data_IF_165800412850
#
_entry.id   IF_165800412850
#
_cell.length_a   1.000
_cell.length_b   1.000
_cell.length_c   1.000
_cell.angle_alpha   90.00
_cell.angle_beta   90.00
_cell.angle_gamma   90.00
#
_symmetry.space_group_name_H-M   'P 1'
#
loop_
_entity.id
_entity.type
_entity.pdbx_description
1 polymer ?
#
# COMPACT_ATOMS: atom_id res chain seq x y z
N UNK A 1 10.64 -6.96 -3.56
CA UNK A 1 9.72 -6.59 -4.54
C UNK A 1 9.91 -5.08 -4.74
N UNK A 2 10.19 -4.49 -5.98
CA UNK A 2 9.93 -3.07 -6.05
C UNK A 2 8.69 -2.41 -6.17
N UNK A 3 8.61 -1.16 -5.58
CA UNK A 3 7.35 -0.09 -5.75
C UNK A 3 7.00 -0.51 -7.15
N UNK A 4 7.81 0.00 -7.99
CA UNK A 4 7.28 0.17 -9.78
C UNK A 4 7.24 -1.22 -10.03
N UNK A 5 7.27 -2.43 -9.54
CA UNK A 5 6.91 -3.84 -9.97
C UNK A 5 5.28 -4.23 -9.79
N UNK A 6 4.81 -3.77 -8.75
CA UNK A 6 4.22 -3.83 -7.76
C UNK A 6 2.84 -2.86 -8.33
N UNK A 7 3.40 -1.77 -9.02
CA UNK A 7 2.48 -0.73 -10.20
C UNK A 7 1.91 -1.58 -11.18
N UNK A 8 3.32 -2.73 -11.56
CA UNK A 8 3.28 -3.31 -13.00
C UNK A 8 1.81 -4.25 -12.73
N UNK A 9 2.21 -4.92 -11.64
CA UNK A 9 1.37 -6.53 -11.56
C UNK A 9 -0.61 -5.54 -11.20
N UNK A 10 -0.64 -4.38 -10.54
CA UNK A 10 -2.04 -3.51 -10.54
C UNK A 10 -2.67 -2.86 -11.94
N UNK A 11 -1.53 -3.04 -12.82
CA UNK A 11 -1.90 -2.00 -13.87
C UNK A 11 -1.78 -0.62 -14.54
N UNK A 12 -1.08 -0.44 -13.47
CA UNK A 12 -1.20 1.43 -13.14
C UNK A 12 0.61 2.03 -13.40
N UNK A 13 0.20 3.29 -13.84
CA UNK A 13 1.69 3.97 -14.08
C UNK A 13 2.02 4.62 -13.05
N UNK A 14 3.32 4.08 -12.48
CA UNK A 14 3.81 4.67 -11.31
C UNK A 14 3.91 6.27 -11.03
N UNK A 15 3.01 6.56 -10.32
CA UNK A 15 3.06 8.66 -10.46
C UNK A 15 4.25 9.51 -9.97
N UNK A 16 5.56 8.92 -9.39
CA UNK A 16 5.98 9.30 -9.35
C UNK A 16 7.51 8.53 -9.50
N UNK A 17 8.79 9.72 -9.64
CA UNK A 17 10.26 8.61 -9.55
C UNK A 17 10.54 8.07 -8.33
N UNK A 18 9.80 7.91 -7.35
CA UNK A 18 9.57 7.10 -5.63
C UNK A 18 10.29 5.57 -6.01
N UNK A 19 11.26 4.93 -5.91
CA UNK A 19 11.06 3.96 -5.76
C UNK A 19 11.29 3.41 -4.51
N UNK A 20 10.78 2.10 -3.55
CA UNK A 20 11.25 1.77 -2.40
C UNK A 20 11.19 0.33 -2.64
N UNK A 21 12.24 -0.83 -2.16
CA UNK A 21 12.25 -2.41 -2.14
C UNK A 21 11.04 -2.66 -0.96
N UNK A 22 10.20 -3.33 -1.33
CA UNK A 22 9.17 -3.96 -0.21
C UNK A 22 9.60 -5.32 -0.16
N UNK A 23 10.27 -5.29 0.82
CA UNK A 23 10.50 -6.88 1.54
C UNK A 23 9.38 -7.40 2.25
N UNK A 24 8.35 -7.14 2.42
CA UNK A 24 7.03 -7.65 3.47
C UNK A 24 5.93 -6.88 3.42
N UNK A 25 5.12 -8.02 3.87
CA UNK A 25 3.83 -7.82 4.23
C UNK A 25 3.31 -7.61 5.42
N UNK A 26 2.58 -6.30 6.02
CA UNK A 26 2.15 -6.24 7.11
C UNK A 26 0.62 -5.89 7.87
N UNK A 27 -0.13 -5.87 8.71
CA UNK A 27 -1.17 -4.84 9.21
C UNK A 27 -0.54 -3.37 9.26
N UNK A 28 -1.47 -2.13 9.14
CA UNK A 28 -1.20 -1.30 9.65
C UNK A 28 -0.48 -0.55 10.55
N UNK A 29 -0.95 -1.43 11.35
CA UNK A 29 0.11 -0.95 12.98
C UNK A 29 1.33 -1.66 13.10
N UNK A 30 1.53 -2.45 12.79
CA UNK A 30 2.83 -3.39 12.46
C UNK A 30 3.94 -2.73 11.58
N UNK A 31 3.08 -2.56 10.54
CA UNK A 31 3.98 -2.57 8.68
C UNK A 31 5.43 -1.62 9.24
N UNK A 32 6.79 -1.94 8.76
CA UNK A 32 7.94 -0.99 8.74
C UNK A 32 7.20 -0.16 7.70
N UNK A 33 8.54 0.38 7.35
CA UNK A 33 9.20 1.15 5.91
C UNK A 33 9.23 0.47 4.82
N UNK A 34 9.35 -0.77 4.89
CA UNK A 34 9.57 -1.41 3.99
C UNK A 34 8.61 -2.76 3.26
N UNK A 35 7.80 -2.65 4.12
CA UNK A 35 6.61 -3.42 4.77
C UNK A 35 5.21 -2.72 3.48
N UNK A 36 4.18 -3.40 2.96
CA UNK A 36 2.98 -2.68 1.89
C UNK A 36 1.95 -3.29 2.84
N UNK A 37 1.12 -2.58 3.53
CA UNK A 37 -0.47 -2.50 3.66
C UNK A 37 -1.13 -2.37 2.89
N UNK A 38 -2.43 -2.70 3.60
CA UNK A 38 -3.82 -1.97 2.84
C UNK A 38 -4.78 -1.15 3.86
N UNK A 39 -5.92 -0.68 3.50
CA UNK A 39 -6.89 0.01 4.51
C UNK A 39 -8.59 -0.46 3.51
N UNK A 40 -8.82 -0.89 4.63
CA UNK A 40 -10.16 -2.10 4.03
C UNK A 40 -11.31 -1.19 4.03
N UNK A 41 -11.64 0.18 3.54
CA UNK A 41 -12.40 0.57 3.85
C UNK A 41 -12.51 1.65 5.18
N UNK A 42 -13.30 2.25 5.84
CA UNK A 42 -13.48 3.04 6.73
C UNK A 42 -13.13 2.47 7.89
N UNK A 43 -12.85 1.12 7.78
CA UNK A 43 -12.86 0.16 9.71
C UNK A 43 -11.20 0.50 10.08
N UNK A 44 -10.46 0.84 9.24
CA UNK A 44 -9.20 0.90 9.58
C UNK A 44 -8.33 2.35 8.94
N UNK A 45 -9.41 3.18 8.80
CA UNK A 45 -9.39 4.52 8.43
C UNK A 45 -8.26 5.58 9.49
N UNK A 46 -8.28 5.24 10.98
CA UNK A 46 -8.00 5.65 11.91
C UNK A 46 -6.25 4.92 12.18
N UNK A 47 -6.09 4.23 11.66
CA UNK A 47 -4.64 3.72 11.86
C UNK A 47 -3.73 4.06 10.51
N UNK A 48 -4.76 4.68 9.64
CA UNK A 48 -3.44 4.97 8.37
C UNK A 48 -2.66 6.36 8.34
N UNK A 49 -2.86 7.51 9.43
CA UNK A 49 -2.39 8.38 9.85
C UNK A 49 -0.80 7.89 10.70
N UNK A 50 -1.00 7.26 11.16
CA UNK A 50 -0.05 6.67 12.01
C UNK A 50 0.94 5.37 11.60
N UNK A 51 0.38 4.81 10.48
CA UNK A 51 1.07 4.15 9.34
C UNK A 51 2.36 4.04 9.51
N UNK A 52 3.78 3.06 9.74
CA UNK A 52 4.74 3.39 9.02
C UNK A 52 5.41 2.52 8.21
N UNK A 53 3.90 1.77 7.35
CA UNK A 53 4.60 1.21 6.22
C UNK A 53 4.51 2.05 5.26
N UNK A 54 5.80 1.40 4.59
CA UNK A 54 6.34 1.84 3.49
C UNK A 54 5.45 2.47 2.09
N UNK A 55 4.33 1.55 2.01
CA UNK A 55 3.30 1.56 0.47
C UNK A 55 2.08 1.15 1.48
N UNK A 56 0.97 1.80 0.90
CA UNK A 56 -0.16 1.59 1.43
C UNK A 56 -1.50 1.12 0.17
N UNK A 57 -2.18 0.29 0.14
CA UNK A 57 -3.50 0.33 -0.62
C UNK A 57 -4.16 1.19 -0.01
N UNK A 58 -4.98 1.56 -1.00
CA UNK A 58 -6.08 2.57 -0.69
C UNK A 58 -6.80 3.25 -1.42
N UNK A 59 -8.19 3.62 -1.09
CA UNK A 59 -9.20 4.16 -2.05
C UNK A 59 -8.88 5.47 -2.04
N UNK A 60 -8.80 5.90 -3.20
CA UNK A 60 -8.32 7.72 -3.27
C UNK A 60 -8.55 8.66 -2.61
N UNK A 61 -10.28 8.53 -1.68
CA UNK A 61 -11.00 9.31 -0.52
C UNK A 61 -10.08 9.22 0.51
N UNK A 62 -9.03 7.96 0.90
CA UNK A 62 -8.29 8.45 1.60
C UNK A 62 -6.86 8.47 1.75
N UNK A 63 -6.48 8.92 0.42
CA UNK A 63 -5.41 8.85 -0.15
C UNK A 63 -4.60 10.02 0.84
N UNK A 64 -4.86 10.37 0.97
CA UNK A 64 -4.43 12.00 1.89
C UNK A 64 -3.50 11.97 3.30
N UNK A 65 -4.27 10.84 3.76
CA UNK A 65 -4.28 10.36 4.97
C UNK A 65 -3.10 9.59 5.15
N UNK A 66 -2.26 8.88 4.13
CA UNK A 66 -1.24 8.18 4.07
C UNK A 66 -0.17 9.00 4.11
N UNK A 67 1.06 8.23 5.51
CA UNK A 67 1.74 9.32 5.67
C UNK A 67 2.80 9.03 5.18
N UNK A 68 3.16 7.80 4.63
CA UNK A 68 4.45 7.88 3.53
C UNK A 68 3.92 7.18 2.03
N UNK A 69 4.01 6.63 1.19
CA UNK A 69 3.11 6.56 0.29
C UNK A 69 1.91 5.50 -0.26
N UNK A 70 1.33 5.95 -0.65
CA UNK A 70 -0.61 5.85 -0.54
C UNK A 70 -0.34 5.17 -2.47
N UNK A 71 -1.05 4.05 -2.99
CA UNK A 71 -0.84 3.68 -4.46
C UNK A 71 -2.45 2.86 -4.00
N UNK A 72 -3.50 4.14 -5.23
CA UNK A 72 -4.70 4.02 -5.33
C UNK A 72 -5.24 2.50 -5.67
N UNK A 73 -6.12 2.28 -4.91
CA UNK A 73 -6.56 1.25 -5.43
C UNK A 73 -8.08 1.12 -5.19
N UNK A 74 -9.31 0.53 -6.38
CA UNK A 74 -10.49 0.38 -6.07
C UNK A 74 -11.01 -0.61 -5.04
N UNK A 75 -10.03 -1.80 -5.22
CA UNK A 75 -10.46 -2.47 -3.93
C UNK A 75 -9.06 -2.92 -3.52
N UNK A 76 -8.84 -2.37 -2.67
CA UNK A 76 -7.52 -2.37 -1.77
C UNK A 76 -7.38 -3.78 -1.08
N UNK A 77 -8.04 -4.50 -0.45
CA UNK A 77 -8.09 -5.88 0.02
C UNK A 77 -8.02 -6.95 -1.07
N UNK A 78 -8.30 -7.03 -2.05
CA UNK A 78 -8.11 -7.74 -3.49
C UNK A 78 -7.28 -7.39 -3.88
N UNK A 79 -6.62 -6.22 -3.96
CA UNK A 79 -4.92 -6.25 -4.57
C UNK A 79 -4.08 -6.36 -4.00
N UNK A 80 -4.20 -5.86 -2.44
CA UNK A 80 -3.40 -7.04 -1.63
C UNK A 80 -3.19 -8.53 -1.81
N UNK A 81 -4.80 -8.64 -1.20
CA UNK A 81 -4.34 -10.33 -1.67
C UNK A 81 -3.54 -10.84 -2.93
N UNK A 82 -3.91 -9.93 -4.08
CA UNK A 82 -2.88 -10.50 -5.47
C UNK A 82 -1.95 -10.57 -5.16
N UNK A 83 -1.56 -9.36 -4.65
CA UNK A 83 0.24 -9.02 -4.47
C UNK A 83 0.83 -10.03 -3.52
N UNK A 84 -0.17 -10.70 -2.64
CA UNK A 84 0.82 -11.54 -1.44
C UNK A 84 1.32 -12.93 -2.02
N UNK A 85 0.62 -13.35 -2.97
CA UNK A 85 0.86 -14.48 -4.00
C UNK A 85 2.49 -14.40 -4.36
N UNK A 86 2.97 -13.21 -4.48
CA UNK A 86 4.18 -12.86 -5.19
C UNK A 86 5.60 -13.08 -3.37
N UNK A 87 4.89 -12.70 -2.34
CA UNK A 87 6.03 -13.03 -0.85
C UNK A 87 5.66 -13.95 -0.64
#
# INVERSE_FOLDING_TARGET
MLLSSIYKLLGQNQPAEYELDISGLNSLKKAGVHELSYCDGEANVKDLKSSNAGAILVCQEHANLVKNHAIISKNPHLDFANISAFF
#
